data_IF_145401794248
#
_entry.id   IF_145401794248
#
_cell.length_a   1.000
_cell.length_b   1.000
_cell.length_c   1.000
_cell.angle_alpha   90.00
_cell.angle_beta   90.00
_cell.angle_gamma   90.00
#
_symmetry.space_group_name_H-M   'P 1'
#
loop_
_entity.id
_entity.type
_entity.pdbx_description
1 polymer ?
#
# COMPACT_ATOMS: atom_id res chain seq x y z
N UNK A 1 -21.35 -3.39 2.13
CA UNK A 1 -19.77 -4.43 2.15
C UNK A 1 -18.66 -3.15 2.86
N UNK A 2 -18.37 -3.89 3.94
CA UNK A 2 -17.00 -3.01 5.05
C UNK A 2 -16.36 -2.98 4.24
N UNK A 3 -15.63 -1.92 3.17
CA UNK A 3 -14.06 -1.72 3.19
C UNK A 3 -13.46 -1.38 4.56
N UNK A 4 -12.83 -2.33 5.42
CA UNK A 4 -11.34 -2.24 5.89
C UNK A 4 -10.90 -1.25 5.99
N UNK A 5 -10.76 -0.34 7.05
CA UNK A 5 -9.71 0.45 6.67
C UNK A 5 -8.12 0.05 6.33
N UNK A 6 -7.74 0.84 5.42
CA UNK A 6 -6.67 0.26 4.94
C UNK A 6 -5.25 -0.19 5.60
N UNK A 7 -5.07 -1.64 6.05
CA UNK A 7 -4.30 -1.52 7.09
C UNK A 7 -2.45 -0.62 6.78
N UNK A 8 -2.21 -0.44 7.99
CA UNK A 8 -1.07 0.45 7.98
C UNK A 8 0.17 -0.75 7.05
N UNK A 9 0.83 -0.62 5.80
CA UNK A 9 1.51 -1.61 5.12
C UNK A 9 2.88 -0.96 5.07
N UNK A 10 3.19 -0.12 5.80
CA UNK A 10 4.71 -0.16 6.01
C UNK A 10 5.12 1.50 6.96
N UNK A 11 5.90 0.86 7.46
CA UNK A 11 6.44 2.27 8.89
C UNK A 11 7.74 2.51 8.60
N UNK A 12 8.13 3.88 8.73
CA UNK A 12 9.52 3.87 8.68
C UNK A 12 10.12 3.64 9.57
N UNK A 13 11.53 3.58 9.65
CA UNK A 13 12.49 3.37 10.80
C UNK A 13 12.35 4.18 11.71
N UNK A 14 12.71 3.72 13.22
CA UNK A 14 12.90 4.21 14.07
C UNK A 14 13.22 6.04 14.17
N UNK A 15 14.36 6.14 13.03
CA UNK A 15 15.20 7.31 13.48
C UNK A 15 14.67 8.27 12.76
N UNK A 16 13.15 7.98 12.23
CA UNK A 16 12.52 9.02 11.26
C UNK A 16 11.20 9.40 12.64
N UNK A 17 10.86 8.78 13.62
CA UNK A 17 9.74 8.47 14.33
C UNK A 17 10.11 9.45 15.86
N UNK A 18 8.83 10.36 16.72
CA UNK A 18 9.64 10.96 17.70
C UNK A 18 9.61 9.41 18.80
N UNK A 19 10.36 9.77 19.52
CA UNK A 19 10.61 8.54 20.68
C UNK A 19 9.31 8.16 21.68
N UNK A 20 8.81 9.13 21.86
CA UNK A 20 7.43 8.42 22.30
C UNK A 20 6.44 7.48 21.69
N UNK A 21 7.04 7.38 20.48
CA UNK A 21 6.01 6.49 19.45
C UNK A 21 6.45 5.37 19.07
N UNK A 22 7.66 5.32 19.80
CA UNK A 22 9.17 3.93 19.15
C UNK A 22 8.15 2.28 19.61
N UNK A 23 7.73 2.84 20.77
CA UNK A 23 7.29 1.13 21.49
C UNK A 23 6.13 0.84 20.91
N UNK A 24 5.29 1.93 20.41
CA UNK A 24 4.25 1.43 19.45
C UNK A 24 4.43 0.76 17.94
N UNK A 25 5.59 1.59 17.67
CA UNK A 25 5.91 1.51 16.13
C UNK A 25 6.85 -0.03 16.29
N UNK A 26 7.19 -0.53 17.41
CA UNK A 26 8.26 -1.59 17.34
C UNK A 26 6.84 -2.65 18.01
N UNK A 27 6.17 -2.26 18.58
CA UNK A 27 5.03 -3.59 18.58
C UNK A 27 4.07 -4.03 17.52
N UNK A 28 3.85 -2.93 16.74
CA UNK A 28 3.79 -3.13 15.28
C UNK A 28 3.98 -3.77 14.40
N UNK A 29 5.78 -3.49 14.62
CA UNK A 29 6.44 -4.10 13.49
C UNK A 29 6.32 -5.67 13.86
N UNK A 30 6.52 -5.90 15.47
CA UNK A 30 6.36 -7.23 15.48
C UNK A 30 5.36 -7.85 15.25
N UNK A 31 4.14 -7.42 15.52
CA UNK A 31 2.80 -7.94 14.88
C UNK A 31 2.47 -8.36 13.32
N UNK A 32 3.18 -7.43 12.75
CA UNK A 32 3.18 -7.68 11.29
C UNK A 32 4.22 -8.52 10.87
N UNK A 33 5.33 -8.83 11.53
CA UNK A 33 5.98 -9.84 11.32
C UNK A 33 5.61 -11.37 11.75
N UNK A 34 5.17 -11.40 12.98
CA UNK A 34 4.25 -12.42 13.31
C UNK A 34 3.17 -12.47 12.27
N UNK A 35 2.69 -11.68 11.81
CA UNK A 35 1.72 -12.35 10.70
C UNK A 35 2.01 -13.05 9.46
N UNK A 36 3.20 -12.25 9.33
CA UNK A 36 4.38 -12.60 7.89
C UNK A 36 4.32 -14.08 8.12
N UNK A 37 5.17 -14.69 9.53
CA UNK A 37 5.43 -15.98 9.71
C UNK A 37 4.58 -16.68 9.94
N UNK A 38 3.25 -16.41 10.11
CA UNK A 38 1.97 -17.20 9.90
C UNK A 38 1.17 -17.57 8.65
N UNK A 39 1.55 -16.57 8.06
CA UNK A 39 1.20 -16.51 6.47
C UNK A 39 2.25 -17.55 5.48
N UNK A 40 3.26 -17.26 6.08
CA UNK A 40 4.87 -18.44 5.36
C UNK A 40 4.08 -19.58 5.65
N UNK A 41 4.24 -20.20 7.15
CA UNK A 41 4.20 -21.07 7.48
C UNK A 41 2.77 -22.12 6.62
N UNK A 42 1.62 -20.89 6.66
CA UNK A 42 0.26 -21.75 6.01
C UNK A 42 0.91 -21.96 4.38
N UNK A 43 1.67 -20.89 4.14
CA UNK A 43 1.84 -21.15 2.44
C UNK A 43 2.37 -22.39 2.04
N UNK A 44 3.73 -22.41 3.08
CA UNK A 44 4.79 -23.41 2.88
C UNK A 44 4.14 -25.19 3.60
N UNK A 45 2.89 -24.99 4.46
CA UNK A 45 1.98 -26.45 4.84
C UNK A 45 1.39 -26.87 3.48
N UNK A 46 0.73 -25.75 2.81
CA UNK A 46 -0.40 -25.75 1.95
C UNK A 46 0.66 -26.45 0.67
N UNK A 47 1.67 -26.10 0.28
CA UNK A 47 2.95 -26.47 -0.45
C UNK A 47 3.43 -27.61 -0.37
N UNK A 48 3.43 -28.02 1.18
CA UNK A 48 4.05 -29.34 1.33
C UNK A 48 2.63 -30.36 1.06
N UNK A 49 1.98 -30.31 1.84
CA UNK A 49 0.48 -31.07 1.04
C UNK A 49 0.76 -32.58 0.50
N UNK A 50 0.68 -31.52 -1.26
CA UNK A 50 1.13 -32.75 -2.17
C UNK A 50 2.15 -33.78 -2.08
N UNK A 51 3.39 -33.50 -1.67
CA UNK A 51 4.44 -34.28 -1.23
C UNK A 51 4.19 -35.13 -0.58
N UNK A 52 3.84 -34.71 0.76
CA UNK A 52 3.07 -35.55 2.21
C UNK A 52 2.34 -36.55 1.78
N UNK A 53 0.80 -35.95 0.83
CA UNK A 53 0.36 -37.28 0.15
C UNK A 53 1.15 -38.55 -0.38
N UNK A 54 2.04 -37.98 -1.75
CA UNK A 54 2.81 -38.74 -2.29
C UNK A 54 3.99 -39.70 -1.58
N UNK A 55 4.55 -39.32 -0.05
CA UNK A 55 4.94 -39.67 0.93
C UNK A 55 4.38 -41.03 1.27
N UNK A 56 3.32 -40.38 2.21
CA UNK A 56 2.31 -41.48 2.68
C UNK A 56 1.74 -42.62 1.40
N UNK A 57 1.64 -42.27 0.33
CA UNK A 57 1.30 -43.45 -0.77
C UNK A 57 2.96 -44.60 -0.86
N UNK A 58 3.71 -43.46 -0.65
CA UNK A 58 5.42 -44.47 -1.08
C UNK A 58 5.53 -45.36 0.26
N UNK A 59 5.20 -44.89 1.10
CA UNK A 59 5.73 -45.62 2.21
C UNK A 59 4.36 -46.81 2.36
N UNK A 60 3.47 -46.70 2.49
CA UNK A 60 2.30 -47.53 2.43
C UNK A 60 2.39 -49.01 1.06
N UNK A 61 3.00 -48.72 0.05
CA UNK A 61 3.67 -49.23 -1.06
C UNK A 61 4.65 -49.90 -0.34
N UNK A 62 5.60 -49.02 -0.04
CA UNK A 62 6.84 -50.18 0.30
C UNK A 62 6.87 -51.38 1.75
N UNK A 63 5.76 -51.15 2.75
CA UNK A 63 5.28 -51.88 3.62
C UNK A 63 5.01 -52.70 3.08
N UNK A 64 3.88 -52.72 1.78
CA UNK A 64 2.96 -53.82 1.78
C UNK A 64 4.39 -54.60 0.29
N UNK A 65 5.27 -54.33 0.00
CA UNK A 65 6.24 -54.88 -0.76
C UNK A 65 7.49 -55.36 0.02
N UNK A 66 7.41 -54.65 1.14
CA UNK A 66 8.59 -55.19 2.46
C UNK A 66 7.40 -56.49 3.30
N UNK A 67 6.29 -56.91 2.98
CA UNK A 67 5.81 -57.39 3.78
C UNK A 67 5.75 -57.05 5.34
N UNK A 68 5.80 -55.91 5.55
CA UNK A 68 5.69 -55.48 6.63
C UNK A 68 4.27 -54.92 7.72
N UNK A 69 4.10 -55.08 8.65
CA UNK A 69 2.85 -53.96 9.23
C UNK A 69 2.55 -52.75 8.56
N UNK A 70 1.56 -52.65 7.85
CA UNK A 70 1.00 -51.13 7.19
C UNK A 70 1.35 -50.11 8.22
N UNK A 71 2.06 -48.90 7.53
CA UNK A 71 2.00 -47.86 8.47
C UNK A 71 -0.06 -47.16 8.99
N UNK A 72 0.55 -46.24 9.95
CA UNK A 72 -0.17 -45.47 10.32
C UNK A 72 -1.06 -44.95 8.96
N UNK A 73 -2.61 -44.71 9.14
CA UNK A 73 -3.34 -44.00 8.19
C UNK A 73 -2.87 -42.72 8.13
N UNK A 74 -1.74 -42.48 6.93
CA UNK A 74 -1.64 -40.93 6.52
C UNK A 74 -1.12 -39.91 7.77
N UNK A 75 -0.46 -40.43 8.01
CA UNK A 75 0.34 -40.06 9.24
C UNK A 75 0.94 -38.24 8.70
N UNK A 76 1.76 -38.21 7.88
CA UNK A 76 2.30 -36.91 7.04
C UNK A 76 1.40 -36.29 6.87
N UNK A 77 0.26 -36.93 5.82
CA UNK A 77 -0.57 -35.72 5.21
C UNK A 77 -1.62 -35.63 6.38
N UNK A 78 -1.54 -35.81 7.56
CA UNK A 78 -2.54 -35.36 8.58
C UNK A 78 -2.00 -34.54 9.38
N UNK A 79 -0.85 -34.63 9.61
CA UNK A 79 0.19 -33.52 10.16
C UNK A 79 0.74 -32.40 9.73
N UNK A 80 0.48 -32.02 8.38
CA UNK A 80 0.41 -31.03 7.48
C UNK A 80 -0.90 -30.70 7.63
N UNK A 81 -2.10 -31.37 7.59
CA UNK A 81 -3.13 -30.81 7.17
C UNK A 81 -3.47 -30.42 9.08
N UNK A 82 -3.03 -30.41 9.62
CA UNK A 82 -3.44 -30.25 11.22
C UNK A 82 -2.79 -28.67 11.25
N UNK A 83 -1.19 -28.48 11.01
CA UNK A 83 -0.53 -27.07 10.42
C UNK A 83 -1.60 -26.22 9.74
N UNK A 84 -1.97 -26.73 8.38
CA UNK A 84 -3.23 -25.36 7.35
C UNK A 84 -4.37 -25.17 8.58
N UNK A 85 -4.69 -26.23 9.29
CA UNK A 85 -6.22 -26.12 10.26
C UNK A 85 -5.48 -24.58 11.32
N UNK A 86 -4.34 -25.03 12.43
CA UNK A 86 -4.09 -24.21 12.80
C UNK A 86 -3.71 -22.60 12.03
N UNK A 87 -2.72 -22.43 11.26
CA UNK A 87 -2.65 -21.55 10.53
C UNK A 87 -3.97 -21.03 9.98
N UNK A 88 -4.91 -21.11 9.46
CA UNK A 88 -6.58 -20.63 9.39
C UNK A 88 -6.93 -20.16 10.01
N UNK A 89 -6.72 -20.75 11.35
CA UNK A 89 -7.39 -20.23 12.96
C UNK A 89 -6.64 -18.98 13.54
N UNK A 90 -5.41 -18.83 12.95
CA UNK A 90 -4.85 -18.13 13.60
C UNK A 90 -4.67 -16.52 13.32
N UNK A 91 -4.40 -17.04 11.70
CA UNK A 91 -3.99 -15.79 10.80
C UNK A 91 -5.10 -14.75 11.27
N UNK A 92 -6.38 -15.03 10.96
CA UNK A 92 -7.40 -13.77 11.19
C UNK A 92 -7.37 -13.37 12.44
N UNK A 93 -7.05 -13.72 13.43
CA UNK A 93 -6.85 -13.54 15.05
C UNK A 93 -5.26 -12.24 14.77
N UNK A 94 -4.31 -12.73 14.30
CA UNK A 94 -2.99 -12.37 14.45
C UNK A 94 -3.15 -11.20 13.82
N UNK A 95 -4.22 -10.93 12.09
CA UNK A 95 -4.25 -9.65 11.77
C UNK A 95 -5.57 -9.02 12.16
N UNK A 96 -6.30 -9.43 12.80
CA UNK A 96 -7.03 -8.60 13.67
C UNK A 96 -6.07 -7.38 14.54
N UNK A 97 -5.53 -8.20 16.04
CA UNK A 97 -4.52 -7.70 16.54
C UNK A 97 -3.56 -7.16 16.07
N UNK A 98 -2.78 -6.91 14.88
CA UNK A 98 -1.94 -5.93 13.92
C UNK A 98 -2.44 -4.55 13.26
N UNK A 99 -3.52 -4.81 12.74
CA UNK A 99 -4.84 -3.88 12.74
C UNK A 99 -5.31 -2.89 13.61
N UNK A 100 -5.44 -3.84 15.03
CA UNK A 100 -5.82 -2.75 16.41
C UNK A 100 -4.56 -1.92 16.58
N UNK A 101 -3.45 -2.70 17.04
CA UNK A 101 -2.63 -2.04 17.36
C UNK A 101 -2.00 -0.74 15.97
N UNK A 102 -1.82 -1.08 14.80
CA UNK A 102 -1.93 -0.13 13.57
C UNK A 102 -2.81 1.10 13.71
N UNK A 103 -4.04 1.03 13.98
CA UNK A 103 -5.24 2.06 14.69
C UNK A 103 -4.53 3.01 15.33
N UNK A 104 -4.22 2.16 16.85
CA UNK A 104 -3.44 2.72 18.02
C UNK A 104 -2.20 3.69 17.47
N UNK A 105 -1.66 3.44 16.37
CA UNK A 105 -0.49 3.83 15.97
C UNK A 105 -0.85 5.18 15.07
N UNK A 106 -1.83 4.98 14.03
CA UNK A 106 -2.35 6.34 13.06
C UNK A 106 -3.06 7.25 13.94
N UNK A 107 -3.46 6.95 14.89
CA UNK A 107 -3.87 7.90 16.04
C UNK A 107 -2.32 8.72 16.42
N UNK A 108 -1.72 8.18 17.15
CA UNK A 108 -0.52 8.39 17.65
C UNK A 108 0.08 9.74 16.63
N UNK A 109 0.60 8.91 15.63
CA UNK A 109 1.52 9.65 14.44
C UNK A 109 0.52 10.99 13.71
N UNK A 110 -0.92 10.89 14.42
CA UNK A 110 -1.51 12.37 13.72
C UNK A 110 -1.75 13.49 14.76
N UNK A 111 -1.22 13.08 15.88
CA UNK A 111 -0.56 13.88 17.44
C UNK A 111 -0.21 15.00 16.36
N UNK A 112 0.01 16.38 16.94
CA UNK A 112 0.08 17.55 16.30
C UNK A 112 2.46 18.23 16.38
N UNK A 113 2.56 17.71 17.55
CA UNK A 113 3.72 17.34 17.93
C UNK A 113 5.20 16.35 16.79
N UNK A 114 3.84 15.34 16.89
CA UNK A 114 4.33 14.16 15.96
C UNK A 114 4.54 14.29 14.20
N UNK A 115 3.10 15.16 14.22
CA UNK A 115 3.33 15.16 12.61
C UNK A 115 4.07 16.45 12.75
N UNK A 116 4.35 17.38 13.39
CA UNK A 116 5.37 18.44 13.01
C UNK A 116 6.55 17.76 13.23
N UNK A 117 7.11 17.11 13.88
CA UNK A 117 8.38 16.22 13.76
C UNK A 117 8.48 15.23 12.17
N UNK A 118 7.83 14.73 11.62
CA UNK A 118 7.60 14.27 10.51
C UNK A 118 7.39 14.64 9.61
N UNK A 119 7.16 15.52 9.57
CA UNK A 119 7.48 16.77 8.37
C UNK A 119 8.61 17.57 8.60
N UNK A 120 9.12 17.66 9.63
CA UNK A 120 10.59 18.25 9.85
C UNK A 120 11.38 17.83 9.22
N UNK A 121 11.57 16.23 9.86
CA UNK A 121 12.22 15.29 9.89
C UNK A 121 12.14 14.84 8.49
N UNK A 122 11.19 14.78 7.96
CA UNK A 122 10.59 13.98 6.60
C UNK A 122 11.83 15.76 5.32
N UNK A 123 10.95 16.67 5.64
CA UNK A 123 11.28 17.72 5.00
C UNK A 123 13.11 18.16 4.91
N UNK A 124 13.87 17.82 5.80
CA UNK A 124 15.16 18.30 6.11
C UNK A 124 15.82 17.23 5.29
N UNK A 125 15.25 15.95 5.78
CA UNK A 125 16.09 14.52 4.91
C UNK A 125 15.58 14.07 3.25
N UNK A 126 14.52 14.66 3.10
CA UNK A 126 14.21 13.92 1.81
C UNK A 126 14.36 15.49 0.72
N UNK A 127 14.64 16.51 0.71
CA UNK A 127 14.77 17.58 -0.33
C UNK A 127 15.93 17.72 -0.83
N UNK A 128 16.87 17.67 -0.30
CA UNK A 128 18.81 17.38 -0.37
C UNK A 128 18.65 16.00 -1.14
N UNK A 129 17.89 15.04 -0.63
CA UNK A 129 17.98 13.67 -1.47
C UNK A 129 17.65 13.74 -2.82
N UNK A 130 16.26 14.32 -2.59
CA UNK A 130 15.84 14.90 -4.26
C UNK A 130 16.32 15.99 -4.82
N UNK A 131 16.85 16.63 -4.78
CA UNK A 131 17.99 17.49 -5.61
C UNK A 131 18.97 17.14 -5.91
N UNK A 132 19.66 16.05 -4.99
CA UNK A 132 20.50 15.27 -5.44
C UNK A 132 20.18 14.40 -6.62
N UNK A 133 19.38 14.16 -6.53
CA UNK A 133 19.22 12.96 -7.41
C UNK A 133 18.68 13.73 -8.48
N UNK A 134 17.82 14.45 -8.75
CA UNK A 134 17.52 15.71 -10.10
C UNK A 134 18.53 15.46 -10.17
N UNK A 135 19.62 16.76 -9.79
CA UNK A 135 20.80 17.02 -10.52
C UNK A 135 22.06 15.58 -11.10
N UNK A 136 21.57 14.65 -10.22
CA UNK A 136 22.07 13.18 -11.00
C UNK A 136 21.46 12.94 -12.31
N UNK A 137 20.64 13.16 -12.03
CA UNK A 137 19.58 12.46 -13.14
C UNK A 137 20.00 14.22 -15.03
N UNK A 138 19.80 15.02 -14.23
CA UNK A 138 20.32 16.19 -15.07
C UNK A 138 22.15 14.87 -15.88
N UNK A 139 22.75 15.24 -14.84
CA UNK A 139 23.97 15.01 -15.38
C UNK A 139 24.22 13.79 -16.26
N UNK A 140 23.48 12.45 -15.96
CA UNK A 140 23.57 11.33 -16.61
C UNK A 140 22.88 11.56 -18.02
N UNK A 141 21.62 12.29 -17.95
CA UNK A 141 21.26 12.89 -19.53
C UNK A 141 22.14 13.44 -20.64
N UNK A 142 22.86 14.14 -19.57
CA UNK A 142 23.90 14.98 -20.28
C UNK A 142 24.87 14.14 -21.07
N UNK A 143 25.62 13.49 -19.98
CA UNK A 143 26.84 12.20 -20.25
C UNK A 143 26.00 11.27 -21.58
N UNK A 144 24.99 11.30 -21.83
CA UNK A 144 24.39 10.45 -22.30
C UNK A 144 24.28 10.79 -23.71
N UNK A 145 23.47 11.96 -23.72
CA UNK A 145 23.45 13.38 -24.75
C UNK A 145 24.87 12.98 -25.44
N UNK A 146 25.78 13.41 -24.58
CA UNK A 146 27.13 14.04 -25.32
C UNK A 146 27.72 12.88 -25.85
N UNK A 147 27.67 11.79 -25.23
CA UNK A 147 28.14 10.41 -25.98
C UNK A 147 27.54 9.93 -27.13
N UNK A 148 26.01 10.35 -27.13
CA UNK A 148 25.49 9.90 -28.45
C UNK A 148 25.85 10.82 -29.30
N UNK A 149 25.96 12.14 -29.24
CA UNK A 149 26.48 13.08 -29.99
C UNK A 149 28.13 13.03 -30.80
N UNK A 150 28.97 12.60 -29.74
CA UNK A 150 30.19 11.82 -30.18
C UNK A 150 29.88 10.41 -31.56
N UNK A 151 29.14 9.46 -30.48
CA UNK A 151 29.36 8.48 -31.77
C UNK A 151 28.29 9.12 -33.10
N UNK A 152 27.19 9.65 -33.31
CA UNK A 152 26.71 10.20 -34.66
C UNK A 152 27.86 10.55 -35.27
N UNK A 153 28.25 11.33 -34.42
CA UNK A 153 29.89 12.31 -35.41
C UNK A 153 30.73 11.11 -35.93
N UNK A 154 30.80 10.19 -35.16
CA UNK A 154 32.15 9.46 -35.57
C UNK A 154 31.81 8.29 -36.74
N UNK A 155 30.29 7.78 -36.72
CA UNK A 155 29.92 7.09 -37.34
C UNK A 155 29.09 7.74 -39.00
N UNK A 156 29.33 8.93 -38.66
CA UNK A 156 28.92 9.80 -40.36
C UNK A 156 29.91 9.74 -41.09
N UNK A 157 30.97 9.05 -41.19
CA UNK A 157 31.80 8.90 -42.18
C UNK A 157 31.91 8.09 -42.37
N UNK A 158 31.30 6.39 -42.06
CA UNK A 158 31.26 5.37 -42.61
C UNK A 158 30.09 5.41 -43.07
N UNK A 159 29.14 5.82 -42.91
CA UNK A 159 27.70 6.36 -43.95
C UNK A 159 27.94 6.66 -45.46
N UNK A 160 29.34 7.48 -45.28
CA UNK A 160 29.73 8.27 -47.02
C UNK A 160 30.48 6.99 -47.56
N UNK A 161 31.34 6.30 -46.59
CA UNK A 161 32.03 4.96 -47.20
C UNK A 161 31.30 4.10 -47.74
N UNK A 162 29.98 3.92 -47.11
CA UNK A 162 29.02 2.47 -47.73
C UNK A 162 28.46 3.34 -49.06
N UNK A 163 28.14 4.70 -48.98
CA UNK A 163 27.25 5.42 -49.61
C UNK A 163 28.07 5.10 -51.45
N UNK A 164 29.88 5.56 -51.13
CA UNK A 164 30.71 5.40 -52.22
C UNK A 164 30.93 4.14 -52.39
N UNK A 165 30.99 3.24 -52.18
CA UNK A 165 31.60 1.54 -52.10
C UNK A 165 29.98 0.71 -52.45
N UNK A 166 28.93 1.13 -52.29
CA UNK A 166 27.64 0.52 -53.16
C UNK A 166 27.01 1.59 -53.93
N UNK A 167 27.35 2.40 -54.70
CA UNK A 167 26.91 3.92 -55.44
C UNK A 167 25.50 4.04 -54.93
N UNK A 168 25.13 4.13 -53.84
CA UNK A 168 23.68 4.63 -54.06
C UNK A 168 23.53 6.08 -53.22
N UNK A 169 22.47 6.64 -53.63
CA UNK A 169 22.52 7.91 -53.13
C UNK A 169 21.90 7.86 -51.47
N UNK A 170 22.38 8.31 -50.98
CA UNK A 170 22.27 8.64 -49.79
C UNK A 170 22.29 9.62 -49.10
N UNK A 171 21.05 9.76 -48.35
CA UNK A 171 20.44 11.20 -47.71
C UNK A 171 21.36 11.19 -46.53
N UNK A 172 22.38 12.25 -46.34
CA UNK A 172 23.17 12.42 -45.24
C UNK A 172 22.58 13.01 -43.75
N UNK A 173 21.43 12.44 -43.72
CA UNK A 173 21.07 12.89 -42.35
C UNK A 173 21.21 11.63 -41.59
N UNK A 174 21.85 11.66 -40.67
CA UNK A 174 22.20 10.44 -39.64
C UNK A 174 20.79 10.20 -39.06
N UNK A 175 20.51 9.02 -39.56
CA UNK A 175 19.32 8.16 -38.64
C UNK A 175 19.50 8.18 -37.30
N UNK A 176 18.59 8.72 -36.89
CA UNK A 176 18.29 8.41 -35.74
C UNK A 176 18.26 7.33 -34.52
N UNK A 177 19.46 6.81 -34.04
CA UNK A 177 19.16 5.98 -33.70
C UNK A 177 18.02 5.64 -32.54
N UNK A 178 17.20 4.24 -32.21
CA UNK A 178 16.52 4.12 -32.07
C UNK A 178 16.44 4.32 -30.44
N UNK A 179 15.65 5.14 -29.19
CA UNK A 179 15.65 5.54 -28.33
C UNK A 179 16.75 6.09 -27.37
N UNK A 180 16.64 7.21 -27.15
CA UNK A 180 17.61 8.02 -25.89
C UNK A 180 16.68 7.22 -24.19
N UNK A 181 17.40 7.03 -23.61
CA UNK A 181 16.90 6.33 -22.42
C UNK A 181 15.99 7.35 -21.63
N UNK A 182 14.45 7.07 -21.91
CA UNK A 182 13.99 8.70 -21.46
C UNK A 182 13.98 8.44 -19.92
N UNK A 183 14.31 9.56 -19.00
CA UNK A 183 13.89 9.44 -17.80
C UNK A 183 12.68 10.29 -17.25
N UNK A 184 11.65 10.19 -18.28
CA UNK A 184 10.88 11.00 -17.97
C UNK A 184 9.80 10.55 -16.55
N UNK A 185 9.71 9.40 -16.38
CA UNK A 185 9.01 8.15 -15.34
C UNK A 185 10.06 9.03 -13.76
N UNK A 186 11.45 8.62 -13.99
CA UNK A 186 11.44 9.22 -13.15
C UNK A 186 11.62 10.50 -12.39
N UNK A 187 11.33 11.67 -13.15
CA UNK A 187 10.71 13.28 -13.05
C UNK A 187 9.26 13.04 -12.66
N UNK A 188 8.66 12.62 -13.15
CA UNK A 188 7.03 12.67 -12.85
C UNK A 188 7.09 11.99 -11.17
N UNK A 189 7.72 10.87 -11.07
CA UNK A 189 7.87 10.44 -9.62
C UNK A 189 8.28 11.32 -8.62
N UNK A 190 9.45 12.15 -8.97
CA UNK A 190 10.48 12.97 -8.28
C UNK A 190 9.17 14.49 -8.23
N UNK A 191 8.72 14.90 -9.16
CA UNK A 191 7.84 15.71 -8.58
C UNK A 191 6.39 15.38 -8.05
N UNK A 192 5.82 14.48 -8.32
CA UNK A 192 4.95 13.76 -7.42
C UNK A 192 5.51 13.32 -5.60
N UNK A 193 6.69 13.21 -5.55
CA UNK A 193 7.02 13.21 -4.43
C UNK A 193 7.31 14.66 -3.31
N UNK A 194 7.89 15.87 -4.46
CA UNK A 194 7.71 16.74 -4.49
C UNK A 194 6.40 17.64 -3.87
N UNK A 195 5.28 17.30 -4.67
CA UNK A 195 4.54 17.59 -4.37
C UNK A 195 3.77 17.18 -3.35
N UNK A 196 3.78 15.73 -2.71
CA UNK A 196 3.80 15.45 -1.72
C UNK A 196 4.00 15.89 -0.47
N UNK A 197 5.44 16.03 -0.46
CA UNK A 197 5.98 16.68 0.87
C UNK A 197 5.31 18.00 0.79
N UNK A 198 5.26 18.90 -0.21
CA UNK A 198 4.57 20.45 0.10
C UNK A 198 3.10 19.87 0.96
N UNK A 199 2.35 18.97 0.14
CA UNK A 199 1.18 18.77 1.13
C UNK A 199 1.46 18.67 2.52
N UNK A 200 2.17 18.13 3.06
CA UNK A 200 2.86 17.53 3.98
C UNK A 200 2.14 18.86 5.65
N UNK A 201 1.93 19.96 4.72
CA UNK A 201 1.71 20.87 5.74
C UNK A 201 0.33 21.34 5.94
N UNK A 202 -0.56 20.77 5.07
CA UNK A 202 -1.80 21.56 4.81
C UNK A 202 -3.03 20.40 5.47
N UNK A 203 -2.89 21.02 6.95
CA UNK A 203 -4.24 20.27 8.08
C UNK A 203 -5.39 19.89 7.56
N UNK A 204 -5.70 18.86 6.24
CA UNK A 204 -7.03 19.33 5.55
C UNK A 204 -7.52 17.56 6.06
N UNK A 205 -8.42 17.64 6.65
CA UNK A 205 -9.68 17.03 7.18
C UNK A 205 -9.35 15.34 6.08
N UNK A 206 -9.65 14.52 6.73
CA UNK A 206 -9.25 13.64 5.22
C UNK A 206 -10.82 12.85 4.76
N UNK A 207 -10.93 12.85 3.73
CA UNK A 207 -12.04 13.09 2.87
C UNK A 207 -12.72 12.06 3.07
N UNK A 208 -12.39 10.44 3.83
CA UNK A 208 -12.65 9.27 4.21
C UNK A 208 -12.22 9.54 6.12
N UNK A 209 -13.32 9.31 6.83
CA UNK A 209 -13.55 8.97 8.14
C UNK A 209 -13.64 7.73 8.54
N UNK A 210 -12.51 7.45 9.71
CA UNK A 210 -12.80 6.02 10.39
C UNK A 210 -13.64 6.12 11.73
N UNK A 211 -14.78 5.15 12.09
CA UNK A 211 -15.80 6.08 13.06
C UNK A 211 -15.72 4.45 13.57
N UNK A 212 -16.13 4.25 15.25
CA UNK A 212 -16.65 3.14 15.51
C UNK A 212 -18.12 3.39 16.06
N UNK A 213 -19.38 2.80 15.04
CA UNK A 213 -19.99 2.68 15.41
C UNK A 213 -21.22 2.72 16.96
N UNK A 214 -21.85 2.65 17.45
CA UNK A 214 -23.01 2.58 18.64
C UNK A 214 -23.00 0.89 18.64
N UNK A 215 -22.80 -0.04 17.69
CA UNK A 215 -22.78 -1.36 17.62
C UNK A 215 -21.71 -2.38 17.48
N UNK A 216 -20.76 -1.19 17.86
CA UNK A 216 -19.48 -2.11 18.09
C UNK A 216 -18.38 -2.19 17.00
N UNK A 217 -19.21 -1.98 15.50
CA UNK A 217 -18.11 -1.88 14.10
C UNK A 217 -17.57 -0.86 14.11
N UNK A 218 -16.44 -1.16 12.91
CA UNK A 218 -15.16 -0.26 12.55
C UNK A 218 -15.96 0.22 10.92
N UNK A 219 -16.40 1.36 11.07
CA UNK A 219 -16.60 1.41 9.27
C UNK A 219 -15.67 2.93 8.81
N UNK A 220 -15.16 3.05 7.59
CA UNK A 220 -14.91 3.76 6.83
C UNK A 220 -15.36 4.41 5.83
N UNK A 221 -15.82 5.64 6.20
CA UNK A 221 -17.15 6.80 5.39
C UNK A 221 -17.02 7.89 4.87
N UNK A 222 -17.74 8.23 3.86
CA UNK A 222 -17.16 9.71 3.62
C UNK A 222 -17.03 10.55 4.82
N UNK A 223 -16.75 11.77 4.54
CA UNK A 223 -16.27 13.02 5.79
C UNK A 223 -17.72 13.69 6.16
N UNK A 224 -18.63 13.79 5.20
CA UNK A 224 -19.73 14.72 5.76
C UNK A 224 -20.66 13.25 5.85
N UNK A 225 -20.37 11.87 5.56
CA UNK A 225 -21.55 11.03 6.16
C UNK A 225 -21.26 10.76 7.81
N UNK A 226 -19.83 10.63 8.14
CA UNK A 226 -19.59 10.70 9.32
C UNK A 226 -19.73 11.69 10.17
N UNK A 227 -20.01 13.02 9.71
CA UNK A 227 -20.57 13.89 10.63
C UNK A 227 -22.11 14.11 10.86
N UNK A 228 -22.56 13.72 9.33
CA UNK A 228 -24.35 13.39 10.23
C UNK A 228 -24.50 11.64 10.71
N UNK A 229 -23.63 11.12 10.55
CA UNK A 229 -23.91 9.74 11.81
C UNK A 229 -23.67 10.14 12.83
N UNK A 230 -22.62 10.95 13.17
CA UNK A 230 -22.59 11.60 14.86
C UNK A 230 -23.83 12.41 15.28
N UNK A 231 -24.18 13.15 14.32
CA UNK A 231 -25.77 13.67 14.43
C UNK A 231 -26.68 12.89 15.15
N UNK A 232 -26.84 11.66 14.18
CA UNK A 232 -27.66 10.68 14.34
C UNK A 232 -27.58 9.82 15.63
N UNK A 233 -26.50 10.18 15.89
CA UNK A 233 -25.99 8.87 17.37
C UNK A 233 -25.60 7.31 16.97
N UNK A 234 -25.37 7.24 15.47
CA UNK A 234 -24.81 6.31 15.03
C UNK A 234 -22.96 5.94 15.44
N UNK A 235 -22.25 7.04 15.57
CA UNK A 235 -20.85 6.94 15.98
C UNK A 235 -20.77 6.85 17.41
N UNK A 236 -20.07 6.00 17.69
CA UNK A 236 -19.81 6.33 18.79
C UNK A 236 -18.19 6.98 19.32
N UNK A 237 -17.43 6.59 18.48
CA UNK A 237 -15.80 7.45 18.55
C UNK A 237 -15.20 7.68 17.51
N UNK A 238 -14.80 8.42 17.21
CA UNK A 238 -13.88 8.41 15.91
C UNK A 238 -12.39 7.98 15.83
N UNK A 239 -12.27 7.14 15.49
CA UNK A 239 -11.05 6.32 15.35
C UNK A 239 -9.71 6.65 14.37
N UNK A 240 -10.19 7.59 13.68
CA UNK A 240 -9.46 8.21 13.18
C UNK A 240 -7.93 9.63 13.57
N UNK A 241 -8.61 9.73 15.00
CA UNK A 241 -7.96 10.40 15.64
C UNK A 241 -8.03 12.27 15.08
N UNK A 242 -8.80 12.56 14.25
CA UNK A 242 -9.24 14.10 14.00
C UNK A 242 -10.54 14.31 14.73
N UNK A 243 -10.57 15.76 15.27
CA UNK A 243 -11.36 16.09 15.72
C UNK A 243 -12.99 15.90 15.65
N UNK A 244 -13.91 15.97 15.93
CA UNK A 244 -15.23 15.62 15.03
C UNK A 244 -15.82 16.69 14.41
N UNK A 245 -16.21 16.46 13.19
CA UNK A 245 -17.03 17.68 12.75
C UNK A 245 -18.03 17.84 12.51
N UNK A 246 -18.30 19.22 12.41
CA UNK A 246 -19.62 19.84 12.31
C UNK A 246 -20.92 18.98 11.57
N UNK A 247 -21.31 18.31 11.94
CA UNK A 247 -23.04 17.94 11.26
C UNK A 247 -23.07 19.09 10.05
N UNK A 248 -23.87 18.45 8.79
CA UNK A 248 -24.42 19.00 7.94
C UNK A 248 -25.67 19.97 8.42
N UNK A 249 -26.10 21.51 8.10
CA UNK A 249 -27.30 22.06 8.74
C UNK A 249 -28.23 21.43 8.02
N UNK A 250 -29.35 21.19 9.52
CA UNK A 250 -30.39 20.49 8.71
C UNK A 250 -31.19 21.34 7.36
N UNK A 251 -31.44 21.06 6.29
CA UNK A 251 -32.32 21.17 5.31
C UNK A 251 -33.30 21.39 5.87
N UNK A 252 -34.40 22.64 5.97
CA UNK A 252 -35.52 22.72 6.82
C UNK A 252 -36.72 22.10 5.32
N UNK A 253 -37.08 20.89 6.13
CA UNK A 253 -38.02 19.96 5.46
C UNK A 253 -37.32 18.63 5.05
N UNK A 254 -36.39 18.24 5.26
CA UNK A 254 -36.00 16.52 5.34
C UNK A 254 -36.69 15.42 6.32
N UNK A 255 -37.12 14.68 5.77
CA UNK A 255 -37.84 13.65 6.80
C UNK A 255 -36.86 13.33 8.30
N UNK A 256 -37.09 13.30 9.11
CA UNK A 256 -36.47 12.56 10.28
C UNK A 256 -35.96 11.49 10.89
N UNK A 257 -35.44 10.68 9.41
CA UNK A 257 -35.40 9.59 9.64
C UNK A 257 -34.51 8.59 8.45
N UNK A 258 -33.24 9.17 8.59
CA UNK A 258 -32.50 8.56 7.44
C UNK A 258 -31.77 7.89 7.97
N UNK A 259 -31.46 7.52 9.49
CA UNK A 259 -31.60 6.40 10.89
C UNK A 259 -32.00 5.26 10.15
N UNK A 260 -33.45 5.67 10.10
CA UNK A 260 -34.59 4.31 9.84
C UNK A 260 -34.06 4.09 7.91
N UNK A 261 -33.94 5.01 7.15
CA UNK A 261 -33.41 4.49 5.55
C UNK A 261 -31.94 3.55 5.78
N UNK A 262 -31.37 4.14 6.82
CA UNK A 262 -29.77 3.30 6.25
C UNK A 262 -30.16 2.08 6.98
N UNK A 263 -30.96 1.95 7.94
CA UNK A 263 -30.87 0.72 8.97
C UNK A 263 -31.45 -0.81 8.01
N UNK A 264 -32.92 -0.16 7.21
CA UNK A 264 -33.15 -0.49 5.98
C UNK A 264 -33.42 -0.89 4.20
N UNK A 265 -32.33 0.44 4.23
CA UNK A 265 -31.72 0.34 2.31
C UNK A 265 -30.30 0.67 2.48
N UNK A 266 -29.37 -0.49 2.95
CA UNK A 266 -28.31 -0.39 2.94
C UNK A 266 -27.55 -0.22 1.65
N UNK A 267 -28.02 -0.25 0.75
CA UNK A 267 -27.51 -0.18 -0.75
C UNK A 267 -28.12 0.88 -1.42
N UNK A 268 -28.42 1.90 -0.87
CA UNK A 268 -28.95 3.04 -1.75
C UNK A 268 -28.62 4.13 -1.43
N UNK A 269 -28.00 4.23 -0.48
CA UNK A 269 -27.63 5.91 0.10
C UNK A 269 -26.45 6.63 -0.85
N UNK A 270 -27.13 7.49 -1.66
CA UNK A 270 -25.93 8.42 -2.78
C UNK A 270 -25.98 9.49 -1.71
N UNK A 271 -24.71 9.80 -1.41
CA UNK A 271 -24.14 10.84 -0.87
C UNK A 271 -24.63 12.04 -1.86
N UNK A 272 -25.39 12.95 -1.12
CA UNK A 272 -25.88 14.42 -1.44
C UNK A 272 -24.35 15.13 -2.29
N UNK A 273 -24.47 15.17 -3.49
CA UNK A 273 -23.35 15.95 -4.01
C UNK A 273 -23.59 17.26 -3.80
N UNK A 274 -23.23 17.91 -2.61
CA UNK A 274 -23.30 19.78 -2.70
C UNK A 274 -22.67 20.03 -3.79
N UNK A 275 -24.15 20.95 -4.57
CA UNK A 275 -23.64 22.26 -5.73
C UNK A 275 -22.64 22.99 -5.14
N UNK A 276 -21.66 22.86 -5.16
CA UNK A 276 -20.81 24.22 -5.28
C UNK A 276 -19.45 23.92 -6.73
N UNK A 277 -19.85 24.44 -7.37
CA UNK A 277 -19.92 24.75 -8.80
C UNK A 277 -20.79 26.10 -9.03
N UNK A 278 -20.54 27.06 -8.28
CA UNK A 278 -21.52 28.39 -8.95
C UNK A 278 -20.96 29.75 -7.79
N UNK A 279 -19.47 29.63 -7.60
CA UNK A 279 -18.93 31.35 -8.17
C UNK A 279 -17.37 31.18 -8.74
#
# INVERSE_FOLDING_TARGET
MNQPSMPIVSLPTNDYLPKHVHALADEWRHADERVKGIRKDYAEAIAALPQAQLDDAAALSEAVLANQPLPDDRENEKAVRARIEDGGRRLPIAEADRDQIGRRLVVALRAEDVRAHLVTATAADIRPALDSYLSALAEAERTVREAHQALTQATAPLAVVDALDTGSQVTLRPASPAGLPSYGQAREAAQRLAQQLDNLDERKTPRMRHVLLVDGRNVTVARELAADMLRDGIVEDWLDGWPAEEPSRPIGGAPANIADHFKHNRGQYVPHRDRDDAA
#
